data_IF_003491237527
#
_entry.id   IF_003491237527
#
_cell.length_a   1.000
_cell.length_b   1.000
_cell.length_c   1.000
_cell.angle_alpha   90.00
_cell.angle_beta   90.00
_cell.angle_gamma   90.00
#
_symmetry.space_group_name_H-M   'P 1'
#
loop_
_entity.id
_entity.type
_entity.pdbx_description
1 polymer ?
#
# COMPACT_ATOMS: atom_id res chain seq x y z
N UNK A 1 7.37 2.23 -29.54
CA UNK A 1 8.53 3.28 -28.66
C UNK A 1 6.75 3.31 -28.05
N UNK A 2 6.58 2.63 -26.66
CA UNK A 2 5.48 2.78 -26.33
C UNK A 2 5.60 3.96 -25.06
N UNK A 3 4.38 4.86 -25.69
CA UNK A 3 4.18 6.14 -25.21
C UNK A 3 3.70 5.91 -23.93
N UNK A 4 4.37 6.07 -22.25
CA UNK A 4 3.76 5.62 -21.39
C UNK A 4 2.65 6.45 -20.49
N UNK A 5 1.80 6.33 -19.98
CA UNK A 5 1.02 6.87 -19.31
C UNK A 5 1.59 7.92 -18.20
N UNK A 6 2.10 9.30 -18.10
CA UNK A 6 2.23 10.08 -17.35
C UNK A 6 1.07 10.28 -16.20
N UNK A 7 1.14 10.48 -14.80
CA UNK A 7 0.57 10.97 -13.94
C UNK A 7 0.10 12.46 -14.74
N UNK A 8 -1.23 12.87 -15.00
CA UNK A 8 -1.32 14.21 -15.02
C UNK A 8 -1.11 15.64 -14.45
N UNK A 9 -1.52 15.38 -13.38
CA UNK A 9 -1.09 15.90 -12.06
C UNK A 9 -0.41 15.25 -10.86
N UNK A 10 0.21 15.99 -10.04
CA UNK A 10 1.21 15.75 -8.97
C UNK A 10 -0.16 15.85 -8.11
N UNK A 11 -1.25 16.60 -7.65
CA UNK A 11 -1.65 16.15 -6.62
C UNK A 11 -2.98 14.82 -7.01
N UNK A 12 -3.20 14.40 -8.20
CA UNK A 12 -4.08 13.14 -9.00
C UNK A 12 -3.14 12.05 -8.11
N UNK A 13 -1.45 11.92 -8.23
CA UNK A 13 -0.58 10.93 -7.78
C UNK A 13 -1.00 10.95 -6.08
N UNK A 14 -0.78 11.94 -5.72
CA UNK A 14 -1.03 12.14 -4.18
C UNK A 14 -2.40 11.31 -3.88
N UNK A 15 -3.10 11.85 -4.39
CA UNK A 15 -4.57 11.21 -3.64
C UNK A 15 -4.81 10.11 -3.94
N UNK A 16 -4.48 9.45 -5.00
CA UNK A 16 -4.34 7.95 -5.53
C UNK A 16 -3.11 7.39 -4.60
N UNK A 17 -2.42 7.58 -4.12
CA UNK A 17 -1.73 7.29 -3.38
C UNK A 17 -2.45 7.03 -1.93
N UNK A 18 -3.16 8.28 -1.48
CA UNK A 18 -3.52 8.19 -0.10
C UNK A 18 -4.76 7.34 0.32
N UNK A 19 -5.96 7.17 -1.26
CA UNK A 19 -7.04 6.47 -1.18
C UNK A 19 -6.76 5.22 -0.96
N UNK A 20 -5.02 4.87 -1.94
CA UNK A 20 -4.71 3.07 -1.85
C UNK A 20 -4.14 2.80 -0.50
N UNK A 21 -3.57 3.78 0.50
CA UNK A 21 -3.11 3.76 2.14
C UNK A 21 -4.31 3.43 2.77
N UNK A 22 -5.40 4.72 2.87
CA UNK A 22 -6.64 4.31 3.79
C UNK A 22 -7.69 3.45 3.80
N UNK A 23 -7.22 2.47 4.24
CA UNK A 23 -7.86 1.36 3.91
C UNK A 23 -8.99 1.38 5.70
N UNK A 24 -10.05 0.06 5.43
CA UNK A 24 -11.02 -0.38 6.10
C UNK A 24 -10.08 -0.34 7.56
N UNK A 25 -9.06 -0.99 8.00
CA UNK A 25 -8.22 -0.78 8.99
C UNK A 25 -8.35 0.53 10.27
N UNK A 26 -8.10 1.32 8.83
CA UNK A 26 -7.93 2.92 9.64
C UNK A 26 -9.20 3.12 10.76
N UNK A 27 -10.51 2.58 10.28
CA UNK A 27 -11.57 3.09 10.62
C UNK A 27 -11.96 2.02 12.14
N UNK A 28 -11.83 1.04 12.27
CA UNK A 28 -11.88 -0.37 13.25
C UNK A 28 -10.86 -0.70 13.82
N UNK A 29 -9.86 -1.34 13.48
CA UNK A 29 -8.47 -1.60 13.99
C UNK A 29 -7.54 -0.59 14.51
N UNK A 30 -7.53 0.41 14.06
CA UNK A 30 -6.86 1.91 15.04
C UNK A 30 -7.41 1.77 15.75
N UNK A 31 -8.84 2.24 16.44
CA UNK A 31 -9.26 2.49 17.60
C UNK A 31 -9.35 1.32 18.50
N UNK A 32 -9.55 0.21 17.96
CA UNK A 32 -9.26 -0.28 18.82
C UNK A 32 -7.89 -0.87 19.28
N UNK A 33 -7.11 -0.89 18.79
CA UNK A 33 -5.60 -1.26 19.31
C UNK A 33 -5.62 -0.10 19.83
N UNK A 34 -5.64 1.61 19.50
CA UNK A 34 -5.31 2.36 20.61
C UNK A 34 -6.32 2.63 21.89
N UNK A 35 -7.50 1.93 21.50
CA UNK A 35 -8.10 1.46 23.09
C UNK A 35 -7.65 0.58 24.03
N UNK A 36 -7.07 -0.42 23.76
CA UNK A 36 -7.04 -1.53 24.47
C UNK A 36 -5.26 -1.22 24.53
N UNK A 37 -4.26 -1.02 24.07
CA UNK A 37 -2.77 -0.63 24.53
C UNK A 37 -2.95 0.82 25.23
N UNK A 38 -3.65 1.05 25.90
CA UNK A 38 -3.70 2.71 26.54
C UNK A 38 -3.90 4.06 26.12
N UNK A 39 -5.05 3.94 25.21
CA UNK A 39 -5.40 4.73 24.61
C UNK A 39 -4.70 5.68 24.21
N UNK A 40 -4.58 7.11 24.46
CA UNK A 40 -3.77 7.89 24.25
C UNK A 40 -2.07 7.61 24.20
N UNK A 41 -1.83 7.14 25.10
CA UNK A 41 0.05 6.55 25.43
C UNK A 41 -0.04 5.59 24.28
N UNK A 42 -0.86 4.63 23.24
CA UNK A 42 -0.32 4.30 22.27
C UNK A 42 -0.58 5.38 21.12
N UNK A 43 0.09 6.42 20.90
CA UNK A 43 -0.11 7.37 19.80
C UNK A 43 1.14 7.75 19.97
N UNK A 44 1.98 7.63 20.82
CA UNK A 44 3.40 7.94 20.68
C UNK A 44 4.51 7.12 19.96
N UNK A 45 4.21 5.53 20.71
CA UNK A 45 5.30 4.87 19.66
C UNK A 45 4.61 4.50 18.03
N UNK A 46 2.76 4.51 17.99
CA UNK A 46 2.30 4.60 16.89
C UNK A 46 2.99 5.55 16.09
N UNK A 47 3.11 7.07 16.01
CA UNK A 47 3.50 8.29 15.56
C UNK A 47 4.91 7.70 15.23
N UNK A 48 5.78 7.08 16.42
CA UNK A 48 7.62 7.46 16.13
C UNK A 48 7.44 6.30 14.72
N UNK A 49 6.55 5.23 15.08
CA UNK A 49 6.94 3.90 14.31
C UNK A 49 6.06 4.20 12.81
N UNK A 50 4.93 5.21 12.83
CA UNK A 50 4.94 5.35 11.41
C UNK A 50 5.90 6.35 10.66
N UNK A 51 6.31 7.29 11.32
CA UNK A 51 7.21 8.16 10.83
C UNK A 51 8.45 7.82 10.07
N UNK A 52 9.43 6.94 11.17
CA UNK A 52 10.53 6.32 10.72
C UNK A 52 10.04 4.80 9.83
N UNK A 53 9.76 3.40 10.18
CA UNK A 53 9.73 2.70 9.68
C UNK A 53 8.43 2.86 8.61
N UNK A 54 7.48 3.40 8.80
CA UNK A 54 6.53 3.84 7.72
C UNK A 54 7.12 4.70 6.14
N UNK A 55 7.14 5.37 6.70
CA UNK A 55 7.96 6.50 5.77
C UNK A 55 9.06 5.97 5.36
N UNK A 56 10.40 5.18 5.67
CA UNK A 56 11.03 4.66 4.96
C UNK A 56 10.74 3.75 3.93
N UNK A 57 9.78 2.87 4.24
CA UNK A 57 9.27 2.16 3.61
C UNK A 57 8.33 2.63 2.59
N UNK A 58 7.82 3.18 2.71
CA UNK A 58 7.09 4.19 1.51
C UNK A 58 8.01 4.90 0.20
N UNK A 59 9.18 5.61 1.07
CA UNK A 59 10.13 5.80 0.25
C UNK A 59 10.94 5.50 -0.76
N UNK A 60 11.08 3.85 -0.10
CA UNK A 60 11.97 2.92 -0.50
C UNK A 60 10.51 2.20 -1.92
N UNK A 61 9.37 2.12 -1.67
CA UNK A 61 8.65 1.81 -2.25
C UNK A 61 8.19 2.32 -3.75
N UNK A 62 8.08 4.16 -2.88
CA UNK A 62 8.32 5.05 -4.71
C UNK A 62 9.35 4.91 -5.17
N UNK A 63 10.84 4.63 -4.95
CA UNK A 63 11.86 4.97 -5.36
C UNK A 63 12.18 3.95 -6.41
N UNK A 64 12.16 2.74 -5.63
CA UNK A 64 11.92 1.80 -6.23
C UNK A 64 11.12 1.62 -8.04
N UNK A 65 10.24 2.24 -7.85
CA UNK A 65 9.04 1.78 -9.23
C UNK A 65 9.45 3.07 -9.86
N UNK A 66 10.10 4.20 -9.50
CA UNK A 66 10.48 5.66 -10.42
C UNK A 66 11.83 4.99 -10.92
N UNK A 67 12.82 4.42 -10.36
CA UNK A 67 14.02 3.28 -10.99
C UNK A 67 13.59 2.38 -12.04
N UNK A 68 12.44 1.65 -11.40
CA UNK A 68 12.71 -0.29 -12.40
C UNK A 68 11.71 0.98 -13.57
N UNK A 69 10.56 2.07 -13.33
CA UNK A 69 9.53 2.08 -14.76
C UNK A 69 9.08 0.90 -15.14
N UNK A 70 8.31 -0.31 -13.97
CA UNK A 70 7.48 -1.19 -14.93
C UNK A 70 6.91 -1.59 -13.58
N UNK A 71 6.00 -2.88 -13.58
CA UNK A 71 5.63 -3.59 -12.89
C UNK A 71 6.30 -4.25 -11.71
N UNK A 72 5.99 -4.59 -10.74
CA UNK A 72 6.63 -5.14 -9.53
C UNK A 72 7.87 -6.11 -9.91
N UNK A 73 7.19 -6.84 -10.73
CA UNK A 73 7.97 -7.63 -11.16
C UNK A 73 9.05 -7.62 -11.74
N UNK A 74 9.12 -6.71 -13.26
CA UNK A 74 10.01 -6.27 -13.98
C UNK A 74 10.70 -5.57 -13.20
N UNK A 75 10.57 -4.51 -12.05
CA UNK A 75 11.45 -3.60 -11.32
C UNK A 75 12.33 -4.36 -10.91
N UNK A 76 11.17 -5.56 -9.75
CA UNK A 76 12.83 -6.29 -8.88
C UNK A 76 13.56 -6.89 -10.21
N UNK A 77 13.24 -7.42 -11.12
CA UNK A 77 14.24 -8.16 -11.79
C UNK A 77 14.93 -7.37 -12.43
N UNK A 78 14.77 -5.42 -12.70
CA UNK A 78 15.78 -4.99 -13.39
C UNK A 78 16.57 -4.40 -12.35
N UNK A 79 16.56 -4.41 -10.99
CA UNK A 79 16.98 -3.72 -9.85
C UNK A 79 17.91 -4.70 -9.15
N UNK A 80 17.28 -6.18 -9.19
CA UNK A 80 18.02 -7.09 -8.41
C UNK A 80 18.40 -8.09 -9.36
N UNK A 81 17.98 -8.29 -10.03
CA UNK A 81 18.65 -9.53 -11.37
C UNK A 81 17.41 -10.43 -11.09
N UNK A 82 17.80 -11.51 -11.97
CA UNK A 82 17.31 -12.74 -12.41
C UNK A 82 16.52 -12.94 -11.05
N UNK A 83 17.80 -13.62 -10.27
CA UNK A 83 17.03 -14.30 -9.37
C UNK A 83 15.82 -13.55 -8.33
N UNK A 84 15.49 -12.06 -8.03
CA UNK A 84 14.86 -11.58 -7.55
C UNK A 84 13.14 -11.00 -8.07
N UNK A 85 13.09 -11.98 -9.58
CA UNK A 85 11.99 -11.81 -10.09
C UNK A 85 11.07 -12.79 -8.98
N UNK A 86 11.22 -13.52 -8.44
CA UNK A 86 10.41 -14.34 -7.50
C UNK A 86 9.76 -13.44 -6.55
N UNK A 87 10.38 -12.49 -5.69
CA UNK A 87 9.84 -11.55 -4.68
C UNK A 87 8.89 -10.83 -5.29
N UNK A 88 8.92 -10.63 -6.49
CA UNK A 88 8.11 -9.78 -7.65
C UNK A 88 7.16 -10.51 -7.87
N UNK A 89 7.03 -11.81 -7.96
CA UNK A 89 5.73 -12.47 -8.29
C UNK A 89 5.14 -12.57 -7.16
N UNK A 90 5.30 -12.86 -5.95
CA UNK A 90 4.85 -12.90 -4.51
C UNK A 90 4.45 -11.50 -4.33
N UNK A 91 4.85 -10.57 -4.65
CA UNK A 91 4.34 -9.28 -4.31
C UNK A 91 2.79 -9.35 -5.10
N UNK A 92 3.12 -9.79 -6.19
CA UNK A 92 1.93 -9.40 -7.54
C UNK A 92 0.68 -10.66 -6.83
N UNK A 93 0.91 -11.69 -5.90
CA UNK A 93 0.05 -12.56 -5.40
C UNK A 93 -0.66 -12.18 -4.12
N UNK A 94 0.15 -11.55 -3.49
CA UNK A 94 -0.55 -11.02 -1.84
C UNK A 94 -1.18 -9.79 -2.24
N UNK A 95 -0.96 -8.99 -3.21
CA UNK A 95 -2.27 -7.81 -3.98
C UNK A 95 -3.37 -8.61 -4.48
N UNK A 96 -3.11 -9.95 -5.13
CA UNK A 96 -4.16 -10.77 -5.39
C UNK A 96 -5.05 -11.06 -4.20
N UNK A 97 -4.51 -11.93 -3.32
CA UNK A 97 -4.82 -12.20 -2.46
C UNK A 97 -5.92 -10.93 -1.77
N UNK A 98 -4.99 -9.64 -1.07
CA UNK A 98 -5.96 -8.66 -0.73
C UNK A 98 -7.14 -8.21 -1.36
N UNK A 99 -6.75 -8.21 -2.56
CA UNK A 99 -7.70 -7.62 -3.41
C UNK A 99 -8.96 -8.46 -3.26
N UNK A 100 -8.95 -9.91 -3.51
CA UNK A 100 -10.20 -10.96 -3.23
C UNK A 100 -11.20 -10.67 -1.48
N UNK A 101 -10.24 -10.57 -0.85
CA UNK A 101 -11.00 -10.71 0.36
C UNK A 101 -11.90 -8.90 0.31
N UNK A 102 -10.59 -8.11 0.17
CA UNK A 102 -11.43 -6.73 0.15
C UNK A 102 -12.97 -6.45 -1.08
N UNK A 103 -12.65 -7.36 -2.21
CA UNK A 103 -13.90 -7.67 -3.03
C UNK A 103 -14.80 -7.79 -2.09
N UNK A 104 -14.68 -9.00 -1.07
CA UNK A 104 -16.15 -9.72 -0.70
C UNK A 104 -16.26 -8.95 0.24
N UNK A 105 -15.49 -8.22 1.37
CA UNK A 105 -16.24 -7.32 2.14
C UNK A 105 -16.51 -5.92 1.61
N UNK A 106 -16.21 -5.55 0.40
CA UNK A 106 -17.20 -4.55 -0.58
C UNK A 106 -18.66 -4.83 -0.74
N UNK A 107 -18.76 -6.08 -1.17
CA UNK A 107 -20.05 -6.69 -1.59
C UNK A 107 -21.18 -7.10 -0.26
N UNK A 108 -20.24 -7.17 1.21
CA UNK A 108 -21.29 -6.81 1.57
C UNK A 108 -21.84 -5.94 2.39
N UNK A 109 -20.89 -4.65 2.10
CA UNK A 109 -20.80 -3.10 2.30
C UNK A 109 -22.51 -2.72 1.55
N UNK A 110 -22.02 -3.17 0.28
CA UNK A 110 -22.88 -2.56 -0.53
C UNK A 110 -24.73 -3.19 -0.34
N UNK A 111 -24.63 -4.62 0.04
CA UNK A 111 -25.41 -5.35 0.95
C UNK A 111 -26.16 -5.41 1.98
N UNK A 112 -25.69 -4.49 2.62
CA UNK A 112 -26.04 -3.94 4.08
C UNK A 112 -26.89 -2.17 3.36
N UNK A 113 -26.33 -1.70 2.54
CA UNK A 113 -26.55 -0.23 2.34
C UNK A 113 -27.89 -0.14 1.30
N UNK A 114 -28.18 -1.21 0.57
CA UNK A 114 -29.25 -1.47 -0.24
C UNK A 114 -30.37 -2.49 0.14
#
# INVERSE_FOLDING_TARGET
>A
MDKRLNWKSRIGFVLAGAGAAIGLGAIWKFPFMAGSNGGAAFLFPYVVMSLTVGLALLLAEVTLGRMGRGSVVTTFRRIGGKGWAFWGYLGVLTGFCVLSFYSAIGGWTIAYLF
#
